data_IF_806400215608
#
_entry.id   IF_806400215608
#
_cell.length_a   1.000
_cell.length_b   1.000
_cell.length_c   1.000
_cell.angle_alpha   90.00
_cell.angle_beta   90.00
_cell.angle_gamma   90.00
#
_symmetry.space_group_name_H-M   'P 1'
#
loop_
_entity.id
_entity.type
_entity.pdbx_description
1 polymer ?
#
# COMPACT_ATOMS: atom_id res chain seq x y z
N UNK A 1 23.23 22.53 24.51
CA UNK A 1 23.57 21.45 25.35
C UNK A 1 25.35 21.09 25.13
N UNK A 2 25.84 21.79 26.06
CA UNK A 2 27.69 21.32 25.99
C UNK A 2 27.81 19.88 25.86
N UNK A 3 27.84 19.28 24.52
CA UNK A 3 28.20 17.81 24.33
C UNK A 3 29.60 18.10 25.14
N UNK A 4 30.01 17.65 25.98
CA UNK A 4 31.61 17.24 26.49
C UNK A 4 31.55 16.16 25.97
N UNK A 5 32.62 15.28 25.92
CA UNK A 5 32.67 14.30 25.53
C UNK A 5 33.02 12.77 27.02
N UNK A 6 33.07 11.84 26.66
CA UNK A 6 33.45 10.95 27.94
C UNK A 6 34.48 10.62 28.74
N UNK A 7 35.55 11.21 27.82
CA UNK A 7 37.43 10.90 28.15
C UNK A 7 37.00 12.08 28.70
N UNK A 8 36.40 13.79 28.04
CA UNK A 8 36.65 14.89 28.94
C UNK A 8 35.94 14.74 30.70
N UNK A 9 34.69 14.22 30.76
CA UNK A 9 34.44 13.77 32.09
C UNK A 9 35.04 13.40 32.99
N UNK A 10 35.49 11.76 32.46
CA UNK A 10 36.25 10.90 33.43
C UNK A 10 37.23 11.16 33.99
N UNK A 11 38.10 12.88 33.44
CA UNK A 11 39.18 13.48 33.83
C UNK A 11 38.93 14.19 35.08
N UNK A 12 37.41 14.91 35.29
CA UNK A 12 36.86 15.86 36.25
C UNK A 12 36.78 14.62 37.54
N UNK A 13 36.71 13.55 37.29
CA UNK A 13 36.53 12.37 38.60
C UNK A 13 37.20 11.32 38.62
N UNK A 14 38.29 11.53 38.37
CA UNK A 14 40.12 10.96 38.88
C UNK A 14 40.09 11.15 40.11
N UNK A 15 41.08 10.11 40.24
CA UNK A 15 41.25 10.20 42.06
C UNK A 15 42.24 11.03 42.54
N UNK A 16 41.79 12.12 43.51
CA UNK A 16 42.15 12.94 43.84
C UNK A 16 41.56 14.42 43.25
N UNK A 17 40.85 14.18 42.39
CA UNK A 17 39.93 15.56 41.75
C UNK A 17 38.74 15.67 42.97
N UNK A 18 38.62 17.16 42.35
CA UNK A 18 37.43 17.75 43.32
C UNK A 18 36.27 18.33 42.59
N UNK A 19 35.69 17.10 41.84
CA UNK A 19 34.45 18.03 41.18
C UNK A 19 33.23 18.49 41.86
N UNK A 20 33.22 20.09 40.81
CA UNK A 20 32.16 20.81 40.90
C UNK A 20 30.71 20.66 40.77
N UNK A 21 30.25 21.41 41.10
CA UNK A 21 28.45 21.00 40.87
C UNK A 21 28.06 20.88 39.67
N UNK A 22 28.56 21.84 39.07
CA UNK A 22 28.89 22.12 37.13
C UNK A 22 29.02 20.77 36.53
N UNK A 23 30.32 19.86 37.14
CA UNK A 23 30.53 18.82 36.70
C UNK A 23 29.55 17.66 37.13
N UNK A 24 29.00 17.63 38.07
CA UNK A 24 27.86 16.92 38.45
C UNK A 24 26.56 17.17 37.79
N UNK A 25 26.02 18.18 37.31
CA UNK A 25 25.32 18.72 36.14
C UNK A 25 25.56 18.12 34.79
N UNK A 26 26.50 18.16 34.38
CA UNK A 26 26.91 17.57 33.61
C UNK A 26 27.03 16.53 33.01
N UNK A 27 27.33 15.70 34.02
CA UNK A 27 27.02 14.27 34.28
C UNK A 27 25.80 13.87 34.03
N UNK A 28 24.40 14.29 34.97
CA UNK A 28 23.50 14.03 35.15
C UNK A 28 22.39 14.56 33.75
N UNK A 29 22.73 15.18 33.25
CA UNK A 29 22.59 15.70 31.44
C UNK A 29 23.50 14.75 30.36
N UNK A 30 24.37 14.24 30.48
CA UNK A 30 24.88 13.40 29.60
C UNK A 30 24.20 11.81 30.00
N UNK A 31 23.52 11.43 30.94
CA UNK A 31 22.72 9.97 30.65
C UNK A 31 21.70 10.00 30.80
N UNK A 32 21.02 8.64 30.12
CA UNK A 32 19.74 9.01 29.93
C UNK A 32 18.60 8.84 31.21
N UNK A 33 17.59 9.52 30.79
CA UNK A 33 16.23 9.59 31.54
C UNK A 33 14.85 8.69 31.29
N UNK A 34 14.43 8.14 31.31
CA UNK A 34 13.06 7.64 30.68
C UNK A 34 11.96 8.51 30.53
N UNK A 35 11.68 9.64 31.23
CA UNK A 35 10.97 10.45 31.80
C UNK A 35 11.30 11.25 30.27
N UNK A 36 12.69 11.96 30.73
CA UNK A 36 12.62 13.16 29.78
C UNK A 36 12.85 13.26 28.62
N UNK A 37 13.92 11.64 28.00
CA UNK A 37 14.13 11.51 27.19
C UNK A 37 13.49 10.37 25.98
N UNK A 38 12.25 10.57 26.90
CA UNK A 38 11.28 9.49 26.07
C UNK A 38 11.30 7.82 25.12
N UNK A 39 13.35 7.64 25.73
CA UNK A 39 13.20 6.34 25.32
C UNK A 39 12.96 5.09 26.47
N UNK A 40 12.24 4.39 26.44
CA UNK A 40 11.98 3.12 27.34
C UNK A 40 11.90 1.92 26.80
N UNK A 41 11.94 0.93 27.91
CA UNK A 41 12.22 -0.90 27.21
C UNK A 41 10.91 -1.62 27.93
N UNK A 42 10.30 -2.61 27.90
CA UNK A 42 9.63 -3.15 28.52
C UNK A 42 9.62 -4.15 27.94
N UNK A 43 8.60 -5.43 28.74
CA UNK A 43 8.30 -6.69 28.12
C UNK A 43 7.26 -6.37 27.28
N UNK A 44 6.21 -5.98 26.95
CA UNK A 44 5.15 -5.67 26.58
C UNK A 44 5.14 -4.89 25.05
N UNK A 45 6.33 -4.17 25.17
CA UNK A 45 5.55 -2.78 24.11
C UNK A 45 7.69 -2.72 23.36
N UNK A 46 8.65 -3.88 24.09
CA UNK A 46 9.89 -3.67 23.57
C UNK A 46 10.30 -2.24 23.86
N UNK A 47 11.19 -1.99 22.53
CA UNK A 47 11.64 -0.58 22.73
C UNK A 47 10.61 0.43 22.42
N UNK A 48 10.14 1.63 23.41
CA UNK A 48 9.63 2.53 23.11
C UNK A 48 10.20 3.81 22.93
N UNK A 49 9.99 4.49 21.98
CA UNK A 49 10.35 5.89 21.35
C UNK A 49 8.53 6.74 20.98
N UNK A 50 9.15 8.10 22.17
CA UNK A 50 8.18 9.03 22.37
C UNK A 50 8.80 10.18 21.93
N UNK A 51 7.81 10.35 20.94
CA UNK A 51 8.06 11.95 20.22
C UNK A 51 8.20 12.81 21.19
N UNK A 52 8.96 13.90 21.60
CA UNK A 52 9.47 14.50 22.36
C UNK A 52 9.45 15.94 22.06
N UNK A 53 9.16 16.08 21.06
CA UNK A 53 9.09 17.83 20.61
C UNK A 53 8.07 17.94 19.21
N UNK A 54 7.73 18.56 18.68
CA UNK A 54 6.36 18.40 18.16
C UNK A 54 6.97 18.71 16.47
N UNK A 55 8.14 18.25 16.49
CA UNK A 55 8.38 18.02 14.74
C UNK A 55 8.56 16.74 13.98
N UNK A 56 7.16 16.05 14.51
CA UNK A 56 7.21 14.52 14.20
C UNK A 56 8.04 13.79 14.27
N UNK A 57 8.98 14.05 14.59
CA UNK A 57 10.64 12.87 14.57
C UNK A 57 10.95 12.08 15.84
N UNK A 58 11.17 11.01 15.37
CA UNK A 58 11.08 9.78 16.28
C UNK A 58 12.26 9.41 16.62
N UNK A 59 12.93 9.05 14.60
CA UNK A 59 14.41 9.01 15.22
C UNK A 59 14.54 9.33 13.66
N UNK A 60 16.33 9.57 13.80
CA UNK A 60 17.33 9.93 13.14
C UNK A 60 18.72 9.65 13.24
N UNK A 61 19.26 9.25 11.54
CA UNK A 61 20.22 8.50 11.49
C UNK A 61 21.13 9.14 10.88
N UNK A 62 22.44 9.30 10.78
CA UNK A 62 23.09 10.17 10.71
C UNK A 62 24.64 9.19 10.06
N UNK A 63 25.12 9.52 8.97
CA UNK A 63 26.70 8.52 8.12
C UNK A 63 27.29 8.57 8.97
N UNK A 64 27.87 10.32 9.46
CA UNK A 64 28.72 10.28 10.61
C UNK A 64 28.52 11.14 11.71
N UNK A 65 29.13 10.81 13.09
CA UNK A 65 29.09 12.03 14.35
C UNK A 65 29.08 12.96 14.21
N UNK A 66 29.80 13.57 13.15
CA UNK A 66 30.09 14.94 12.80
C UNK A 66 29.20 15.71 12.10
N UNK A 67 28.43 14.59 10.58
CA UNK A 67 27.37 15.26 10.15
C UNK A 67 25.96 15.82 10.76
N UNK A 68 26.00 17.22 10.14
CA UNK A 68 25.06 18.05 11.01
C UNK A 68 23.49 17.75 10.23
N UNK A 69 23.79 16.71 8.99
CA UNK A 69 22.49 16.73 8.39
C UNK A 69 22.07 15.18 8.32
N UNK A 70 20.49 14.88 8.97
CA UNK A 70 20.07 13.52 8.99
C UNK A 70 20.56 12.61 7.30
N UNK A 71 20.73 11.68 7.25
CA UNK A 71 20.82 10.78 5.94
C UNK A 71 19.45 10.32 6.22
N UNK A 72 18.68 9.70 6.73
CA UNK A 72 17.35 9.16 7.12
C UNK A 72 16.85 9.46 8.52
N UNK A 73 15.86 9.99 8.57
CA UNK A 73 14.46 10.05 9.61
C UNK A 73 12.92 9.30 9.28
N UNK A 74 13.01 9.05 10.90
CA UNK A 74 11.32 8.54 10.73
C UNK A 74 10.54 9.26 11.66
N UNK A 75 9.77 9.78 10.59
CA UNK A 75 8.50 10.61 11.28
C UNK A 75 7.38 9.89 11.85
N UNK A 76 7.03 10.64 12.67
CA UNK A 76 5.13 9.73 13.57
C UNK A 76 4.42 10.89 13.64
N UNK A 77 3.29 11.14 12.74
CA UNK A 77 2.54 12.18 13.22
C UNK A 77 1.32 11.52 13.96
N UNK A 78 0.85 11.87 15.53
CA UNK A 78 0.27 11.02 16.95
C UNK A 78 -1.05 11.47 16.11
N UNK A 79 -1.35 12.47 15.38
CA UNK A 79 -2.99 13.10 15.18
C UNK A 79 -3.62 11.82 13.71
N UNK A 80 -2.39 11.60 13.07
CA UNK A 80 -3.11 10.35 11.80
C UNK A 80 -2.28 9.51 11.95
N UNK A 81 -1.73 9.10 12.78
CA UNK A 81 -1.66 7.75 12.81
C UNK A 81 -0.59 7.39 11.80
N UNK A 82 0.08 8.39 11.01
CA UNK A 82 1.32 8.70 9.97
C UNK A 82 3.06 8.44 10.54
N UNK A 83 3.35 6.99 10.09
CA UNK A 83 4.87 7.12 10.04
C UNK A 83 4.96 7.19 8.45
N UNK A 84 6.31 8.17 8.19
CA UNK A 84 7.14 8.05 7.51
C UNK A 84 8.71 7.66 7.59
N UNK A 85 9.17 7.12 6.30
CA UNK A 85 10.78 6.98 6.02
C UNK A 85 11.10 8.19 5.43
N UNK A 86 12.11 9.23 5.99
CA UNK A 86 12.36 10.51 5.37
C UNK A 86 13.94 10.24 4.57
N UNK A 87 14.12 10.59 3.94
CA UNK A 87 15.48 11.20 3.09
C UNK A 87 15.69 12.51 3.39
N UNK A 88 17.11 12.19 3.60
CA UNK A 88 17.52 13.78 3.72
C UNK A 88 17.69 14.26 1.73
N UNK A 89 16.98 15.70 1.63
CA UNK A 89 17.16 16.32 0.43
C UNK A 89 18.67 16.91 0.17
N UNK A 90 19.58 15.85 -0.47
CA UNK A 90 21.08 16.73 -0.43
C UNK A 90 20.68 17.05 -2.34
N UNK A 91 21.38 18.75 -1.48
CA UNK A 91 21.48 19.26 -2.78
C UNK A 91 20.51 20.05 -3.66
N UNK A 92 18.95 19.57 -3.11
CA UNK A 92 17.89 20.78 -3.25
C UNK A 92 18.12 22.38 -2.58
N UNK A 93 18.20 23.39 -3.12
CA UNK A 93 18.12 24.57 -2.63
C UNK A 93 16.42 24.47 -2.83
N UNK A 94 16.18 24.74 -1.04
CA UNK A 94 14.73 25.40 -1.23
C UNK A 94 13.92 25.67 -2.57
N UNK A 95 13.62 24.43 -2.37
CA UNK A 95 11.89 24.05 -3.11
C UNK A 95 11.27 24.12 -2.09
N UNK A 96 10.09 25.37 -2.83
CA UNK A 96 8.99 25.95 -1.24
C UNK A 96 8.63 24.37 -1.19
N UNK A 97 9.03 24.27 0.24
CA UNK A 97 8.68 22.96 0.73
C UNK A 97 6.70 23.20 1.38
N UNK A 98 6.31 22.01 1.36
CA UNK A 98 4.47 22.22 1.31
C UNK A 98 4.89 22.61 2.91
N UNK A 99 3.63 22.98 3.72
CA UNK A 99 3.54 22.91 5.03
C UNK A 99 3.99 21.65 5.81
N UNK A 100 3.43 20.58 5.25
CA UNK A 100 3.85 19.14 5.93
C UNK A 100 4.92 18.74 5.68
N UNK A 101 5.46 19.45 4.87
CA UNK A 101 7.08 18.58 4.58
C UNK A 101 7.96 19.72 5.63
N UNK A 102 7.70 20.82 6.01
CA UNK A 102 8.45 21.79 6.78
C UNK A 102 7.90 21.00 8.40
N UNK A 103 6.69 20.66 9.03
CA UNK A 103 6.45 19.90 9.60
C UNK A 103 6.86 18.75 10.19
N UNK A 104 7.59 17.85 9.27
CA UNK A 104 8.43 16.36 9.43
C UNK A 104 9.77 16.74 9.22
N UNK A 105 10.06 18.07 9.03
CA UNK A 105 11.43 18.37 9.51
C UNK A 105 12.07 18.19 7.78
N UNK A 106 11.73 18.46 6.57
CA UNK A 106 12.02 18.73 5.47
C UNK A 106 12.44 17.59 4.80
N UNK A 107 12.15 16.20 5.05
CA UNK A 107 12.94 15.43 4.26
C UNK A 107 12.32 15.17 3.08
N UNK A 108 12.30 14.37 2.20
CA UNK A 108 11.78 13.48 0.90
C UNK A 108 11.20 12.28 1.58
N UNK A 109 10.25 12.34 1.47
CA UNK A 109 9.34 10.89 2.03
C UNK A 109 9.65 9.79 1.00
N UNK A 110 9.91 8.72 1.97
CA UNK A 110 10.66 8.05 0.59
C UNK A 110 9.26 6.87 0.91
N UNK A 111 8.94 6.38 1.86
CA UNK A 111 7.85 5.96 2.60
C UNK A 111 7.28 6.16 3.25
N UNK A 112 5.47 6.22 3.08
CA UNK A 112 4.82 6.30 3.75
C UNK A 112 3.48 5.23 4.58
N UNK A 113 3.30 5.18 5.85
CA UNK A 113 2.59 3.92 6.36
C UNK A 113 1.32 4.80 7.14
N UNK A 114 0.15 4.74 6.73
CA UNK A 114 -0.91 5.23 7.28
C UNK A 114 -2.02 4.01 8.07
N UNK A 115 -2.08 4.22 8.90
CA UNK A 115 -2.64 3.03 10.08
C UNK A 115 -4.42 3.38 9.67
N UNK A 116 -4.79 2.03 9.96
CA UNK A 116 -6.59 2.67 9.68
C UNK A 116 -6.88 3.85 11.32
N UNK A 117 -7.61 4.65 11.08
CA UNK A 117 -7.83 5.69 12.49
C UNK A 117 -9.28 5.53 13.14
N UNK A 118 -9.80 4.40 12.31
CA UNK A 118 -11.31 4.43 13.22
C UNK A 118 -12.22 5.72 13.01
N UNK A 119 -11.82 6.66 12.52
CA UNK A 119 -12.63 7.78 12.11
C UNK A 119 -13.16 8.27 10.77
N UNK A 120 -12.37 7.38 9.79
CA UNK A 120 -12.65 8.06 8.24
C UNK A 120 -11.99 6.35 7.33
N UNK A 121 -10.87 6.17 7.83
CA UNK A 121 -9.66 5.31 7.43
C UNK A 121 -9.94 4.03 7.77
N UNK A 122 -10.47 2.78 6.98
CA UNK A 122 -10.98 1.38 7.47
C UNK A 122 -9.90 0.98 7.13
N UNK A 123 -8.99 1.51 5.96
CA UNK A 123 -7.54 0.26 5.73
C UNK A 123 -6.28 1.05 5.49
N UNK A 124 -5.53 0.21 6.08
CA UNK A 124 -3.91 0.53 5.50
C UNK A 124 -3.51 1.19 4.55
N UNK A 125 -2.87 2.25 4.50
CA UNK A 125 -1.95 2.52 3.15
C UNK A 125 -0.74 2.33 3.31
N UNK A 126 0.01 2.50 1.95
CA UNK A 126 1.36 2.58 1.37
C UNK A 126 1.79 3.29 0.38
N UNK A 127 2.46 4.98 1.09
CA UNK A 127 2.80 5.65 -0.19
C UNK A 127 4.46 5.38 -0.18
N UNK A 128 4.53 5.22 -1.57
CA UNK A 128 5.88 5.04 -2.32
C UNK A 128 6.41 6.63 -2.81
N UNK A 129 7.01 7.61 -2.42
CA UNK A 129 7.32 8.75 -2.61
C UNK A 129 6.21 9.78 -2.41
N UNK A 130 5.32 9.80 -1.80
CA UNK A 130 4.13 10.30 -1.05
C UNK A 130 3.82 10.15 0.20
N UNK A 131 3.98 11.63 1.01
CA UNK A 131 3.01 11.58 1.96
C UNK A 131 1.54 10.89 2.39
N UNK A 132 1.06 11.53 1.09
CA UNK A 132 -0.78 11.44 1.63
C UNK A 132 -0.89 10.46 0.37
N UNK A 133 -0.95 8.99 0.58
CA UNK A 133 -0.95 8.17 -0.14
C UNK A 133 -2.90 7.65 -0.33
N UNK A 134 -3.30 8.12 -1.71
CA UNK A 134 -4.76 8.38 -1.98
C UNK A 134 -5.78 7.10 -2.35
N UNK A 135 -4.61 5.93 -2.37
CA UNK A 135 -4.89 4.63 -2.84
C UNK A 135 -4.20 3.53 -1.97
N UNK A 136 -4.50 2.22 -1.23
CA UNK A 136 -4.22 1.47 -0.75
C UNK A 136 -2.51 1.12 -0.49
N UNK A 137 -1.98 1.24 -2.22
CA UNK A 137 -0.91 0.91 -2.46
C UNK A 137 -0.73 2.57 -3.55
N UNK A 138 -0.11 3.88 -3.23
CA UNK A 138 -0.12 5.11 -3.88
C UNK A 138 1.87 4.75 -4.00
N UNK A 139 2.13 4.92 -5.51
CA UNK A 139 2.86 5.29 -5.58
C UNK A 139 3.18 6.48 -6.59
N UNK A 140 4.19 7.12 -6.20
CA UNK A 140 4.39 8.64 -6.95
C UNK A 140 5.93 8.11 -7.68
N UNK A 141 5.59 7.88 -8.78
CA UNK A 141 6.63 7.72 -9.47
C UNK A 141 6.54 6.14 -10.90
N UNK A 142 7.92 5.27 -10.87
CA UNK A 142 7.98 3.90 -11.86
C UNK A 142 7.74 2.66 -11.00
N UNK A 143 6.18 1.51 -11.70
CA UNK A 143 6.65 0.63 -10.87
C UNK A 143 7.09 -0.31 -11.81
N UNK A 144 8.34 -1.41 -11.47
CA UNK A 144 8.55 -2.60 -12.43
C UNK A 144 8.15 -3.90 -11.34
N UNK A 145 7.42 -4.44 -11.93
CA UNK A 145 7.25 -6.12 -11.71
C UNK A 145 7.87 -7.02 -12.23
N UNK A 146 8.17 -8.14 -11.98
CA UNK A 146 7.95 -9.68 -12.61
C UNK A 146 6.75 -10.09 -12.84
N UNK A 147 5.65 -9.31 -12.88
CA UNK A 147 4.19 -10.20 -12.38
C UNK A 147 3.20 -9.30 -12.19
N UNK A 148 2.09 -9.61 -12.47
CA UNK A 148 0.82 -9.21 -11.65
C UNK A 148 -0.04 -10.32 -11.72
N UNK A 149 -0.84 -10.24 -10.42
CA UNK A 149 -2.16 -11.28 -10.37
C UNK A 149 -3.42 -10.81 -9.90
N UNK A 150 -4.55 -10.78 -10.76
CA UNK A 150 -5.91 -10.44 -9.49
C UNK A 150 -6.22 -11.16 -8.87
N UNK A 151 -7.40 -10.50 -8.54
CA UNK A 151 -7.71 -11.36 -7.35
C UNK A 151 -8.23 -12.39 -7.87
N UNK A 152 -8.00 -14.23 -7.53
CA UNK A 152 -8.16 -14.97 -7.17
C UNK A 152 -10.19 -15.34 -6.89
N UNK A 153 -10.71 -15.80 -8.23
CA UNK A 153 -12.19 -16.44 -7.94
C UNK A 153 -12.30 -17.11 -6.61
N UNK A 154 -13.55 -16.71 -5.75
CA UNK A 154 -13.47 -17.60 -4.56
C UNK A 154 -13.98 -18.86 -4.81
N UNK A 155 -13.73 -18.81 -6.21
CA UNK A 155 -13.47 -20.81 -6.79
C UNK A 155 -13.04 -21.05 -7.89
N UNK A 156 -12.46 -21.98 -8.82
CA UNK A 156 -12.40 -22.02 -9.56
C UNK A 156 -13.74 -22.48 -10.40
N UNK A 157 -13.94 -22.29 -11.57
CA UNK A 157 -15.11 -22.57 -12.37
C UNK A 157 -15.00 -23.80 -12.49
N UNK A 158 -16.02 -24.36 -13.35
CA UNK A 158 -15.88 -26.25 -14.13
C UNK A 158 -15.47 -25.97 -15.25
N UNK A 159 -14.66 -26.88 -15.93
CA UNK A 159 -14.57 -26.62 -17.44
C UNK A 159 -15.39 -27.70 -18.41
N UNK A 160 -17.02 -27.19 -18.14
CA UNK A 160 -17.96 -28.26 -18.65
C UNK A 160 -19.00 -28.30 -19.86
N UNK A 161 -18.42 -26.95 -19.88
CA UNK A 161 -19.31 -26.37 -20.89
C UNK A 161 -20.97 -25.14 -20.95
N UNK A 162 -21.20 -25.03 -19.16
CA UNK A 162 -21.82 -24.52 -18.55
C UNK A 162 -21.41 -23.20 -18.08
N UNK A 163 -22.03 -21.85 -18.63
CA UNK A 163 -21.58 -20.83 -17.64
C UNK A 163 -21.66 -20.93 -15.83
N UNK A 164 -20.78 -20.24 -15.61
CA UNK A 164 -20.58 -20.27 -14.09
C UNK A 164 -20.24 -19.00 -13.76
N UNK A 165 -20.77 -18.59 -12.74
CA UNK A 165 -20.93 -17.00 -12.25
C UNK A 165 -19.51 -16.74 -11.90
N UNK A 166 -18.69 -15.85 -12.21
CA UNK A 166 -17.11 -15.97 -11.70
C UNK A 166 -16.74 -14.22 -10.86
N UNK A 167 -17.74 -13.61 -10.62
CA UNK A 167 -17.59 -12.40 -10.42
C UNK A 167 -19.47 -11.47 -10.31
N UNK A 168 -19.45 -10.43 -9.02
CA UNK A 168 -20.56 -10.16 -8.68
C UNK A 168 -21.16 -10.70 -7.80
N UNK A 169 -22.35 -10.17 -7.53
CA UNK A 169 -23.21 -8.84 -8.26
C UNK A 169 -22.16 -7.69 -8.18
N UNK A 170 -22.71 -7.17 -8.98
CA UNK A 170 -22.48 -5.65 -8.99
C UNK A 170 -23.26 -4.85 -9.88
N UNK A 171 -23.26 -3.42 -9.53
CA UNK A 171 -24.25 -2.60 -9.54
C UNK A 171 -23.35 -1.34 -10.27
N UNK A 172 -24.19 -0.61 -11.24
CA UNK A 172 -23.38 0.84 -11.89
C UNK A 172 -22.59 0.44 -12.74
N UNK A 173 -21.45 1.33 -12.72
CA UNK A 173 -20.44 0.97 -13.65
C UNK A 173 -19.22 0.53 -12.77
N UNK A 174 -18.79 -0.46 -14.62
CA UNK A 174 -18.04 -2.00 -13.70
C UNK A 174 -16.69 -1.77 -14.63
N UNK A 175 -15.77 -2.14 -14.39
CA UNK A 175 -14.45 -1.97 -15.46
C UNK A 175 -14.04 -3.69 -14.69
N UNK A 176 -13.45 -4.28 -15.59
CA UNK A 176 -12.44 -5.56 -14.77
C UNK A 176 -11.76 -5.69 -15.77
N UNK A 177 -10.74 -6.42 -15.87
CA UNK A 177 -9.56 -7.07 -16.28
C UNK A 177 -10.11 -8.77 -15.91
N UNK A 178 -10.11 -9.64 -16.74
CA UNK A 178 -10.05 -10.95 -16.55
C UNK A 178 -8.56 -11.99 -17.22
N UNK A 179 -8.03 -12.72 -16.50
CA UNK A 179 -6.82 -13.46 -16.97
C UNK A 179 -7.51 -14.74 -16.63
N UNK A 180 -7.92 -15.90 -17.11
CA UNK A 180 -8.28 -16.70 -17.37
C UNK A 180 -7.41 -18.22 -18.07
N UNK A 181 -7.33 -19.47 -17.50
CA UNK A 181 -7.11 -20.31 -18.17
C UNK A 181 -7.43 -21.70 -17.83
N UNK A 182 -7.68 -22.85 -18.71
CA UNK A 182 -8.24 -24.25 -19.13
C UNK A 182 -7.03 -24.92 -19.02
N UNK A 183 -6.94 -26.22 -18.96
CA UNK A 183 -6.25 -26.85 -19.55
C UNK A 183 -6.23 -28.52 -18.78
N UNK A 184 -5.72 -29.38 -19.26
CA UNK A 184 -5.52 -30.73 -18.84
C UNK A 184 -4.70 -31.20 -19.20
N UNK A 185 -3.52 -32.10 -18.42
CA UNK A 185 -2.15 -32.84 -19.09
C UNK A 185 -2.92 -33.50 -20.10
N UNK A 186 -2.06 -33.81 -21.06
CA UNK A 186 -2.69 -35.07 -21.95
C UNK A 186 -3.87 -34.99 -23.02
N UNK A 187 -4.30 -34.15 -22.48
CA UNK A 187 -6.13 -33.92 -23.24
C UNK A 187 -6.14 -33.39 -24.27
N UNK A 188 -4.91 -32.48 -24.44
CA UNK A 188 -5.12 -31.90 -26.14
C UNK A 188 -5.79 -30.28 -26.24
N UNK A 189 -6.42 -30.41 -25.07
CA UNK A 189 -7.63 -28.90 -24.68
C UNK A 189 -6.78 -28.05 -23.52
N UNK A 190 -6.45 -26.57 -24.32
CA UNK A 190 -5.87 -26.01 -23.65
C UNK A 190 -6.37 -24.27 -23.72
N UNK A 191 -7.00 -23.74 -22.97
CA UNK A 191 -7.13 -22.03 -23.49
C UNK A 191 -6.53 -21.23 -22.49
N UNK A 192 -6.37 -19.86 -22.91
CA UNK A 192 -5.89 -18.83 -22.10
C UNK A 192 -6.19 -17.85 -22.91
N UNK A 193 -7.38 -17.16 -22.07
CA UNK A 193 -7.83 -15.52 -22.12
C UNK A 193 -7.49 -14.36 -21.58
N UNK A 194 -7.10 -12.90 -21.76
CA UNK A 194 -7.21 -11.92 -21.11
C UNK A 194 -7.84 -10.65 -22.06
N UNK A 195 -9.03 -10.60 -21.34
CA UNK A 195 -10.22 -9.80 -21.28
C UNK A 195 -10.34 -8.75 -20.68
N UNK A 196 -10.99 -7.55 -21.28
CA UNK A 196 -11.49 -6.30 -20.53
C UNK A 196 -13.19 -6.58 -20.51
N UNK A 197 -13.35 -6.67 -19.76
CA UNK A 197 -15.26 -6.52 -19.51
C UNK A 197 -15.68 -5.22 -19.00
N UNK A 198 -16.14 -4.31 -19.25
CA UNK A 198 -16.94 -2.96 -19.17
C UNK A 198 -18.73 -3.19 -18.85
N UNK A 199 -19.36 -2.32 -18.00
CA UNK A 199 -20.66 -2.49 -18.21
C UNK A 199 -20.69 -0.93 -17.48
N UNK A 200 -21.81 -0.12 -17.93
CA UNK A 200 -22.63 0.94 -17.26
C UNK A 200 -23.99 0.60 -17.09
N UNK A 201 -23.94 0.48 -15.52
CA UNK A 201 -25.63 0.04 -14.98
C UNK A 201 -25.99 -1.48 -15.93
N UNK A 202 -27.67 -0.84 -16.26
CA UNK A 202 -28.60 -1.65 -17.05
C UNK A 202 -28.25 -1.78 -18.62
N UNK A 203 -26.78 -1.00 -18.94
CA UNK A 203 -26.58 -0.85 -20.42
C UNK A 203 -26.48 -1.90 -20.98
N UNK A 204 -26.42 -2.44 -22.13
CA UNK A 204 -26.20 -3.51 -23.11
C UNK A 204 -23.94 -2.96 -22.59
N UNK A 205 -23.20 -4.25 -21.94
CA UNK A 205 -22.02 -4.37 -21.70
C UNK A 205 -20.98 -4.64 -22.56
N UNK A 206 -20.17 -4.31 -22.92
CA UNK A 206 -19.13 -4.53 -23.83
C UNK A 206 -17.73 -6.25 -23.23
N UNK A 207 -17.77 -6.63 -23.97
CA UNK A 207 -16.77 -7.54 -23.65
C UNK A 207 -15.62 -7.43 -24.66
N UNK A 208 -14.47 -7.20 -24.51
CA UNK A 208 -13.58 -7.37 -25.63
C UNK A 208 -12.09 -8.36 -24.88
N UNK A 209 -11.64 -9.21 -25.84
CA UNK A 209 -10.75 -10.27 -25.35
C UNK A 209 -9.62 -10.85 -26.44
N UNK A 210 -8.23 -11.29 -26.28
CA UNK A 210 -7.78 -11.74 -26.91
C UNK A 210 -7.54 -12.99 -26.33
N UNK A 211 -7.27 -14.34 -27.03
CA UNK A 211 -7.35 -15.49 -26.22
C UNK A 211 -6.43 -16.56 -27.10
N UNK A 212 -5.67 -17.14 -26.70
CA UNK A 212 -4.71 -18.60 -27.32
C UNK A 212 -5.48 -19.98 -26.80
N UNK A 213 -5.19 -20.65 -27.78
CA UNK A 213 -6.12 -22.20 -27.81
C UNK A 213 -5.15 -23.15 -28.41
N UNK A 214 -5.49 -24.22 -28.05
CA UNK A 214 -4.65 -25.63 -28.46
C UNK A 214 -5.75 -26.48 -28.91
N UNK A 215 -5.40 -27.26 -30.65
CA UNK A 215 -6.52 -28.05 -31.27
C UNK A 215 -7.65 -27.35 -31.83
N UNK A 216 -8.58 -27.26 -31.27
CA UNK A 216 -10.26 -27.15 -31.99
C UNK A 216 -10.53 -25.40 -31.00
N UNK A 217 -11.16 -24.80 -32.16
CA UNK A 217 -11.62 -23.53 -31.75
C UNK A 217 -13.07 -23.75 -30.30
N UNK A 218 -13.34 -24.75 -30.56
CA UNK A 218 -14.38 -24.93 -29.30
C UNK A 218 -13.62 -25.40 -28.22
N UNK A 219 -12.28 -25.30 -27.90
CA UNK A 219 -11.63 -25.35 -26.88
C UNK A 219 -11.51 -23.88 -26.15
N UNK A 220 -11.88 -22.95 -26.47
CA UNK A 220 -12.25 -21.90 -26.09
C UNK A 220 -12.79 -21.30 -25.16
N UNK A 221 -11.98 -20.25 -24.65
CA UNK A 221 -12.78 -19.32 -23.15
C UNK A 221 -14.23 -18.58 -23.98
N UNK A 222 -14.88 -18.23 -23.45
CA UNK A 222 -15.87 -17.35 -23.56
C UNK A 222 -16.13 -16.65 -22.06
N UNK A 223 -16.55 -15.43 -22.14
CA UNK A 223 -17.11 -14.16 -21.33
C UNK A 223 -18.62 -13.75 -21.64
N UNK A 224 -19.58 -13.56 -20.60
CA UNK A 224 -21.19 -13.22 -20.79
C UNK A 224 -21.26 -12.08 -19.43
N UNK A 225 -21.86 -10.57 -19.77
CA UNK A 225 -23.03 -10.41 -19.00
C UNK A 225 -24.08 -11.50 -18.75
N UNK A 226 -24.15 -11.76 -17.55
CA UNK A 226 -25.59 -11.60 -17.01
C UNK A 226 -26.12 -10.76 -15.77
N UNK A 227 -27.40 -10.38 -16.53
CA UNK A 227 -28.43 -9.34 -15.76
C UNK A 227 -29.05 -10.25 -14.75
N UNK A 228 -29.36 -10.06 -13.27
CA UNK A 228 -30.17 -10.91 -12.49
C UNK A 228 -31.65 -10.19 -12.81
N UNK A 229 -32.36 -11.24 -12.93
CA UNK A 229 -33.66 -11.20 -12.69
C UNK A 229 -34.52 -10.84 -11.53
N UNK A 230 -34.24 -11.21 -10.39
CA UNK A 230 -34.76 -11.06 -9.05
C UNK A 230 -34.36 -9.51 -8.88
N UNK A 231 -33.42 -9.23 -8.98
CA UNK A 231 -33.18 -7.66 -8.23
C UNK A 231 -32.55 -6.82 -9.63
N UNK A 232 -33.18 -5.95 -9.65
CA UNK A 232 -33.32 -4.72 -10.94
C UNK A 232 -31.86 -4.65 -10.98
N UNK A 233 -31.40 -3.75 -11.91
CA UNK A 233 -29.75 -3.11 -11.53
C UNK A 233 -28.62 -4.49 -11.63
N UNK A 234 -28.65 -5.35 -10.90
CA UNK A 234 -27.69 -6.68 -10.59
C UNK A 234 -27.63 -6.80 -11.77
N UNK A 235 -25.90 -7.01 -11.94
CA UNK A 235 -25.65 -8.16 -12.94
C UNK A 235 -24.06 -8.67 -12.51
N UNK A 236 -23.94 -9.95 -13.83
CA UNK A 236 -22.81 -11.10 -13.10
C UNK A 236 -21.99 -11.14 -14.09
N UNK A 237 -20.90 -11.06 -14.00
CA UNK A 237 -19.67 -12.05 -15.45
C UNK A 237 -19.59 -13.00 -14.89
N UNK A 238 -19.97 -14.07 -16.07
CA UNK A 238 -20.15 -15.42 -16.55
C UNK A 238 -18.77 -16.00 -17.38
N UNK A 239 -18.45 -16.85 -17.32
CA UNK A 239 -17.32 -17.72 -18.26
C UNK A 239 -17.35 -19.05 -18.12
N UNK A 240 -17.31 -19.53 -19.05
CA UNK A 240 -17.36 -21.09 -20.07
C UNK A 240 -15.97 -21.26 -20.49
N UNK A 241 -15.90 -22.55 -21.35
CA UNK A 241 -15.09 -23.21 -22.01
C UNK A 241 -16.28 -23.80 -23.37
N UNK A 242 -15.67 -23.51 -24.47
CA UNK A 242 -16.88 -23.40 -25.31
C UNK A 242 -17.33 -25.40 -25.82
N UNK A 243 -16.14 -26.10 -25.02
CA UNK A 243 -16.59 -27.47 -24.74
C UNK A 243 -16.07 -28.08 -23.17
N UNK A 244 -16.49 -29.50 -23.02
CA UNK A 244 -16.24 -29.92 -21.72
C UNK A 244 -14.76 -30.70 -22.07
N UNK A 245 -13.50 -30.37 -21.04
CA UNK A 245 -12.46 -30.41 -21.11
C UNK A 245 -11.99 -31.92 -20.79
N UNK A 246 -13.50 -32.70 -19.61
CA UNK A 246 -12.96 -34.30 -19.39
C UNK A 246 -13.45 -33.71 -17.55
N UNK A 247 -13.49 -34.69 -17.30
CA UNK A 247 -14.14 -35.09 -15.43
C UNK A 247 -12.57 -34.24 -15.00
N UNK A 248 -12.61 -33.56 -13.67
CA UNK A 248 -12.18 -32.62 -12.86
C UNK A 248 -11.04 -31.54 -13.25
N UNK A 249 -11.62 -31.05 -14.85
CA UNK A 249 -10.80 -29.86 -15.47
C UNK A 249 -11.82 -28.89 -14.34
N UNK A 250 -10.43 -27.60 -14.41
CA UNK A 250 -11.18 -26.34 -13.83
C UNK A 250 -10.65 -25.15 -14.51
N UNK A 251 -11.17 -24.13 -14.77
CA UNK A 251 -10.73 -22.89 -15.29
C UNK A 251 -10.81 -22.13 -14.08
N UNK A 252 -9.16 -21.72 -14.25
CA UNK A 252 -8.88 -20.78 -12.89
C UNK A 252 -8.70 -19.51 -13.86
N UNK A 253 -8.98 -18.45 -13.06
CA UNK A 253 -9.21 -17.04 -13.38
C UNK A 253 -8.81 -16.15 -12.56
N UNK A 254 -8.60 -15.16 -12.29
CA UNK A 254 -8.19 -13.59 -11.86
C UNK A 254 -9.31 -12.61 -12.77
N UNK A 255 -9.66 -11.56 -11.67
CA UNK A 255 -10.30 -10.58 -11.33
C UNK A 255 -9.57 -9.48 -11.32
N UNK A 256 -9.28 -8.31 -11.83
CA UNK A 256 -8.94 -7.27 -11.15
C UNK A 256 -10.02 -5.88 -11.67
N UNK A 257 -10.16 -5.18 -10.61
CA UNK A 257 -11.25 -4.19 -11.11
C UNK A 257 -9.98 -2.93 -11.37
N UNK A 258 -10.40 -2.62 -12.65
CA UNK A 258 -9.74 -1.25 -13.51
C UNK A 258 -10.97 -0.09 -12.80
N UNK A 259 -12.12 -0.12 -12.21
CA UNK A 259 -12.94 1.42 -11.61
C UNK A 259 -13.44 1.33 -10.25
N UNK A 260 -12.90 1.90 -9.65
CA UNK A 260 -13.40 1.94 -7.86
C UNK A 260 -14.54 2.66 -7.48
N UNK A 261 -15.43 4.00 -8.61
CA UNK A 261 -16.58 4.30 -8.43
C UNK A 261 -17.71 4.02 -8.95
N UNK A 262 -18.36 3.05 -8.82
CA UNK A 262 -19.04 2.60 -9.59
C UNK A 262 -20.42 2.91 -9.97
N UNK A 263 -20.87 4.46 -9.00
CA UNK A 263 -21.67 5.70 -9.34
C UNK A 263 -20.86 6.77 -9.83
N UNK A 264 -19.88 7.13 -10.22
CA UNK A 264 -19.09 8.18 -10.67
C UNK A 264 -19.41 9.26 -9.85
N UNK A 265 -19.70 9.24 -8.70
CA UNK A 265 -19.67 10.17 -7.80
C UNK A 265 -18.44 10.78 -7.83
N UNK A 266 -16.99 10.98 -8.25
CA UNK A 266 -16.01 11.94 -8.52
C UNK A 266 -16.13 12.66 -9.63
N UNK A 267 -17.31 12.44 -10.23
CA UNK A 267 -17.40 13.09 -11.68
C UNK A 267 -18.20 13.75 -11.74
N UNK A 268 -19.18 14.04 -10.78
CA UNK A 268 -19.64 15.09 -10.57
C UNK A 268 -19.12 16.50 -10.23
N UNK A 269 -19.60 17.76 -10.41
CA UNK A 269 -19.48 19.40 -9.92
C UNK A 269 -19.60 19.26 -8.56
N UNK A 270 -19.11 19.71 -7.60
CA UNK A 270 -20.03 20.10 -6.23
C UNK A 270 -21.12 21.00 -6.93
N UNK A 271 -22.42 20.54 -6.11
CA UNK A 271 -23.49 21.52 -6.42
C UNK A 271 -22.72 23.05 -5.84
N UNK A 272 -22.62 24.36 -6.38
CA UNK A 272 -22.84 25.57 -5.64
C UNK A 272 -23.41 25.85 -4.82
N UNK A 273 -23.49 25.72 -3.83
CA UNK A 273 -24.39 26.00 -2.58
C UNK A 273 -24.62 27.96 -3.16
#
# INVERSE_FOLDING_TARGET
MTKRNRDTLKKRFGEGEMPSAGDFSDLIESVLNIHDDGIAHNERDGLRLTQISGNNRVLSLYGAVEEESTAWAFGLDGRSARLTLDAARRGAASAEMDADDEADGGGYAVLTLLAPDGGGRTDGRIGVNTRHPRHQLDVDGVVASSGRVGAAGSRPAPADAEWHTIGGPYQGCTALEVTAGAGRRDSGKYALMHAFALRAFDAKGEITYHQAHYGSRRHRLQLRWLDDKAVPGNYYLQLRVGCAYGQNTRIQYHLTSLWLDPRMDGSAAPEEA
#
